data_IF_330417960694
#
_entry.id   IF_330417960694
#
_cell.length_a   1.000
_cell.length_b   1.000
_cell.length_c   1.000
_cell.angle_alpha   90.00
_cell.angle_beta   90.00
_cell.angle_gamma   90.00
#
_symmetry.space_group_name_H-M   'P 1'
#
loop_
_entity.id
_entity.type
_entity.pdbx_description
1 polymer ?
#
# COMPACT_ATOMS: atom_id res chain seq x y z
N UNK A 1 -22.33 31.15 11.73
CA UNK A 1 -21.40 30.32 10.98
C UNK A 1 -20.34 29.46 11.87
N UNK A 2 -20.61 28.71 11.98
CA UNK A 2 -19.43 27.89 13.17
C UNK A 2 -18.59 27.44 12.20
N UNK A 3 -17.42 27.90 12.27
CA UNK A 3 -16.10 27.34 11.91
C UNK A 3 -15.73 25.89 12.20
N UNK A 4 -16.42 25.50 13.23
CA UNK A 4 -15.55 24.37 13.59
C UNK A 4 -16.56 22.88 13.11
N UNK A 5 -17.38 22.74 12.43
CA UNK A 5 -17.94 21.77 11.64
C UNK A 5 -16.45 21.51 10.79
N UNK A 6 -15.75 20.59 10.85
CA UNK A 6 -14.84 19.76 10.32
C UNK A 6 -15.79 19.22 9.02
N UNK A 7 -15.83 18.87 7.98
CA UNK A 7 -16.36 17.90 7.39
C UNK A 7 -16.41 16.44 7.35
N UNK A 8 -17.22 15.85 8.13
CA UNK A 8 -17.07 14.63 8.07
C UNK A 8 -16.63 13.37 7.29
N UNK A 9 -16.33 13.56 6.37
CA UNK A 9 -15.44 13.02 5.42
C UNK A 9 -13.59 13.17 5.68
N UNK A 10 -13.23 14.37 6.40
CA UNK A 10 -12.12 14.37 6.81
C UNK A 10 -11.96 13.30 8.01
N UNK A 11 -12.56 13.57 8.70
CA UNK A 11 -12.33 12.39 10.33
C UNK A 11 -12.45 11.66 10.08
N UNK A 12 -13.19 11.00 8.66
CA UNK A 12 -13.39 9.40 8.54
C UNK A 12 -11.78 9.29 8.11
N UNK A 13 -11.54 9.77 6.54
CA UNK A 13 -10.50 10.04 6.37
C UNK A 13 -9.10 9.44 7.22
N UNK A 14 -8.89 10.69 8.07
CA UNK A 14 -7.81 10.58 9.00
C UNK A 14 -8.01 9.42 10.26
N UNK A 15 -9.17 8.97 10.71
CA UNK A 15 -9.19 7.89 11.39
C UNK A 15 -8.60 6.51 10.69
N UNK A 16 -9.02 6.00 9.54
CA UNK A 16 -8.57 5.26 8.37
C UNK A 16 -7.27 4.94 7.99
N UNK A 17 -6.42 6.22 8.03
CA UNK A 17 -4.91 6.62 7.85
C UNK A 17 -4.28 5.56 9.09
N UNK A 18 -5.14 6.38 10.64
CA UNK A 18 -4.44 6.02 11.87
C UNK A 18 -4.60 4.36 11.97
N UNK A 19 -5.55 3.66 11.48
CA UNK A 19 -6.05 2.11 11.43
C UNK A 19 -4.97 1.38 10.76
N UNK A 20 -4.74 1.97 9.38
CA UNK A 20 -4.15 1.41 8.65
C UNK A 20 -2.44 1.61 9.01
N UNK A 21 -2.27 2.28 9.28
CA UNK A 21 -0.80 3.00 10.11
C UNK A 21 -0.54 1.81 11.14
N UNK A 22 -1.32 1.85 12.28
CA UNK A 22 -1.24 1.00 13.34
C UNK A 22 -1.26 -0.36 12.86
N UNK A 23 -2.11 -1.14 11.71
CA UNK A 23 -2.00 -2.61 11.50
C UNK A 23 -0.76 -2.63 10.56
N UNK A 24 -0.24 -1.84 9.60
CA UNK A 24 0.81 -1.66 8.86
C UNK A 24 2.72 -1.78 9.62
N UNK A 25 2.32 -1.00 11.33
CA UNK A 25 3.41 -1.02 12.01
C UNK A 25 3.52 -2.53 12.78
N UNK A 26 2.43 -3.68 13.04
CA UNK A 26 2.26 -4.48 13.80
C UNK A 26 3.36 -5.63 13.14
N UNK A 27 3.27 -5.43 11.72
CA UNK A 27 4.35 -6.42 10.76
C UNK A 27 6.09 -6.13 10.24
N UNK A 28 6.11 -4.46 11.18
CA UNK A 28 7.10 -4.24 11.11
C UNK A 28 7.99 -4.20 9.01
N UNK A 29 6.95 -3.78 8.68
CA UNK A 29 7.08 -3.18 6.86
C UNK A 29 8.44 -2.30 7.05
N UNK A 30 9.23 -2.50 7.23
CA UNK A 30 10.57 -1.22 7.01
C UNK A 30 10.20 -0.52 5.64
N UNK A 31 10.65 0.48 5.70
CA UNK A 31 10.04 1.26 4.19
C UNK A 31 9.02 1.27 3.70
N UNK A 32 7.52 0.93 4.53
CA UNK A 32 6.48 1.22 4.23
C UNK A 32 6.18 3.26 4.98
N UNK A 33 5.76 3.95 3.87
CA UNK A 33 5.90 5.45 4.46
C UNK A 33 4.47 5.45 5.23
N UNK A 34 4.24 6.36 6.07
CA UNK A 34 3.24 6.63 6.77
C UNK A 34 1.86 7.15 6.15
N UNK A 35 0.76 6.36 6.07
CA UNK A 35 -0.39 6.47 4.91
C UNK A 35 -1.30 7.75 5.54
N UNK A 36 -1.23 8.77 4.51
CA UNK A 36 -2.23 10.17 5.37
C UNK A 36 -3.34 10.39 4.46
N UNK A 37 -4.56 11.17 5.19
CA UNK A 37 -5.12 11.54 4.39
C UNK A 37 -5.31 12.88 3.79
N UNK A 38 -5.45 12.52 2.41
CA UNK A 38 -5.25 13.95 1.22
C UNK A 38 -6.86 13.73 0.43
N UNK A 39 -7.85 15.49 0.88
CA UNK A 39 -8.78 15.38 -0.72
C UNK A 39 -9.53 14.26 0.08
N UNK A 40 -9.81 13.57 1.09
CA UNK A 40 -10.66 12.58 1.47
C UNK A 40 -10.67 11.30 1.07
N UNK A 41 -9.12 10.80 0.63
CA UNK A 41 -9.03 9.53 0.51
C UNK A 41 -7.10 9.40 1.08
N UNK A 42 -6.60 8.62 1.41
CA UNK A 42 -5.50 7.80 2.01
C UNK A 42 -4.68 7.37 1.33
N UNK A 43 -3.74 8.09 1.37
CA UNK A 43 -2.62 8.13 0.33
C UNK A 43 -1.40 6.88 0.70
N UNK A 44 -1.35 6.02 -0.23
CA UNK A 44 -0.22 4.69 0.76
C UNK A 44 0.85 5.13 0.36
N UNK A 45 1.44 5.91 -0.75
CA UNK A 45 2.98 6.06 -1.20
C UNK A 45 3.45 5.27 -2.11
N UNK A 46 5.15 5.26 -1.80
CA UNK A 46 6.20 4.96 -2.29
C UNK A 46 6.41 3.80 -1.66
N UNK A 47 6.72 2.53 -2.02
CA UNK A 47 7.33 1.71 -1.00
C UNK A 47 8.25 1.00 -1.86
N UNK A 48 9.41 0.28 -1.44
CA UNK A 48 10.28 -0.68 -2.54
C UNK A 48 10.00 -2.28 -2.46
N UNK A 49 10.29 -2.59 -3.95
CA UNK A 49 9.79 -4.22 -4.22
C UNK A 49 9.64 -5.11 -3.66
N UNK A 50 10.58 -5.42 -2.70
CA UNK A 50 10.86 -6.01 -1.43
C UNK A 50 9.59 -5.87 -0.61
N UNK A 51 9.18 -4.58 0.22
CA UNK A 51 8.24 -4.07 0.56
C UNK A 51 6.62 -4.46 -0.11
N UNK A 52 6.70 -4.00 -1.19
CA UNK A 52 5.62 -4.77 -1.87
C UNK A 52 4.98 -6.22 -1.69
N UNK A 53 6.16 -7.45 -2.08
CA UNK A 53 6.38 -8.87 -2.15
C UNK A 53 5.95 -9.51 -0.60
N UNK A 54 6.41 -8.52 0.36
CA UNK A 54 6.19 -8.88 1.64
C UNK A 54 4.51 -8.20 2.59
N UNK A 55 4.31 -7.06 1.47
CA UNK A 55 2.94 -6.77 1.78
C UNK A 55 1.76 -8.18 0.92
N UNK A 56 1.81 -8.20 -0.35
CA UNK A 56 1.70 -9.30 -0.67
C UNK A 56 1.55 -10.31 -0.29
N UNK A 57 2.09 -10.65 0.35
CA UNK A 57 2.44 -12.22 1.18
C UNK A 57 1.30 -11.90 2.43
N UNK A 58 1.82 -10.93 2.86
CA UNK A 58 0.99 -10.69 4.51
C UNK A 58 -0.45 -10.81 4.20
N UNK A 59 -0.78 -10.61 2.66
CA UNK A 59 -2.53 -10.09 2.35
C UNK A 59 -2.32 -11.34 1.86
N UNK A 60 -2.05 -13.17 1.93
CA UNK A 60 -2.30 -14.26 1.52
C UNK A 60 -2.15 -14.74 0.39
N UNK A 61 -1.28 -13.84 -0.78
CA UNK A 61 -0.67 -13.73 -1.60
C UNK A 61 0.55 -15.11 -1.62
N UNK A 62 0.74 -15.89 -2.05
CA UNK A 62 2.04 -17.38 -2.24
C UNK A 62 2.95 -16.55 -2.15
N UNK A 63 4.14 -17.09 -1.65
CA UNK A 63 5.25 -16.20 -1.58
C UNK A 63 6.41 -16.73 -2.58
N UNK A 64 6.77 -15.56 -3.46
CA UNK A 64 7.63 -16.06 -5.00
C UNK A 64 9.09 -16.24 -3.91
N UNK A 65 10.04 -17.13 -4.50
CA UNK A 65 11.37 -16.83 -4.41
C UNK A 65 12.13 -15.81 -4.74
N UNK A 66 12.36 -14.57 -4.10
CA UNK A 66 13.04 -13.66 -4.39
C UNK A 66 14.66 -13.99 -4.84
N UNK A 67 14.30 -13.38 -6.26
CA UNK A 67 15.85 -13.90 -6.75
C UNK A 67 16.90 -12.54 -6.19
N UNK A 68 17.66 -12.79 -5.90
CA UNK A 68 18.73 -11.55 -5.42
C UNK A 68 19.20 -10.77 -6.98
N UNK A 69 19.23 -10.40 -7.93
CA UNK A 69 19.39 -9.83 -8.38
C UNK A 69 18.24 -8.14 -8.52
N UNK A 70 19.04 -7.32 -9.51
CA UNK A 70 18.36 -6.13 -9.37
C UNK A 70 16.75 -6.60 -9.96
N UNK A 71 15.67 -6.69 -9.30
CA UNK A 71 14.45 -6.82 -10.38
C UNK A 71 14.44 -5.96 -11.96
N UNK A 72 14.28 -7.13 -12.45
CA UNK A 72 14.21 -6.83 -14.40
C UNK A 72 12.42 -6.21 -14.45
N UNK A 73 12.33 -5.55 -15.51
CA UNK A 73 11.34 -5.51 -15.72
C UNK A 73 10.06 -6.03 -15.63
N UNK A 74 10.51 -7.87 -15.75
CA UNK A 74 9.45 -8.42 -15.89
C UNK A 74 9.06 -9.25 -14.61
N UNK A 75 10.03 -8.94 -13.72
CA UNK A 75 10.12 -9.46 -12.19
C UNK A 75 9.47 -8.50 -11.27
N UNK A 76 9.73 -6.66 -11.42
CA UNK A 76 8.99 -6.10 -11.01
C UNK A 76 7.54 -6.10 -11.92
N UNK A 77 7.14 -6.45 -12.57
CA UNK A 77 5.34 -6.15 -12.91
C UNK A 77 5.03 -7.84 -12.51
N UNK A 78 5.92 -8.77 -12.22
CA UNK A 78 5.29 -10.32 -11.23
C UNK A 78 5.04 -9.52 -9.99
N UNK A 79 5.75 -8.77 -9.43
CA UNK A 79 5.73 -8.01 -7.70
C UNK A 79 4.47 -6.87 -7.98
N UNK A 80 4.59 -6.25 -8.46
CA UNK A 80 3.08 -5.62 -9.14
C UNK A 80 2.08 -5.98 -9.49
N UNK A 81 1.82 -7.26 -9.75
CA UNK A 81 0.89 -7.71 -10.32
C UNK A 81 0.62 -8.52 -8.87
N UNK A 82 1.19 -8.93 -8.04
CA UNK A 82 1.11 -9.45 -7.04
C UNK A 82 0.20 -8.51 -6.04
N UNK A 83 0.69 -8.02 -5.41
CA UNK A 83 0.64 -6.90 -4.41
C UNK A 83 -0.99 -6.30 -5.12
N UNK A 84 -1.05 -5.94 -6.75
CA UNK A 84 -1.98 -5.23 -6.96
C UNK A 84 -3.61 -6.68 -6.84
N UNK A 85 -2.94 -7.99 -7.14
CA UNK A 85 -4.35 -8.80 -7.04
C UNK A 85 -4.50 -8.73 -5.54
N UNK A 86 -3.36 -8.99 -4.52
CA UNK A 86 -3.62 -8.96 -2.96
C UNK A 86 -4.60 -8.13 -2.61
N UNK A 87 -3.59 -6.51 -2.36
CA UNK A 87 -4.53 -5.46 -1.74
C UNK A 87 -6.02 -5.26 -2.73
N UNK A 88 -6.52 -5.69 -3.91
CA UNK A 88 -7.54 -5.27 -4.48
C UNK A 88 -8.77 -6.51 -3.92
N UNK A 89 -7.85 -8.05 -3.39
CA UNK A 89 -9.08 -8.91 -2.78
C UNK A 89 -9.35 -8.19 -1.15
N UNK A 90 -8.40 -7.45 -0.78
CA UNK A 90 -8.15 -7.35 0.50
C UNK A 90 -9.50 -6.29 1.00
N UNK A 91 -9.17 -4.91 -0.34
CA UNK A 91 -10.64 -3.75 -0.17
C UNK A 91 -11.46 -4.11 -0.94
N UNK A 92 -12.04 -5.47 -1.07
CA UNK A 92 -13.30 -6.07 -1.25
C UNK A 92 -13.43 -5.49 -2.64
N UNK A 93 -12.47 -5.69 -3.58
CA UNK A 93 -12.31 -5.05 -5.31
C UNK A 93 -12.35 -4.17 -5.63
N UNK A 94 -12.37 -2.53 -4.63
CA UNK A 94 -11.57 -1.45 -5.15
C UNK A 94 -10.84 -1.34 -5.84
N UNK A 95 -10.77 -0.51 -7.04
CA UNK A 95 -9.43 -0.34 -7.64
C UNK A 95 -8.50 0.41 -6.98
N UNK A 96 -7.25 -0.37 -6.70
CA UNK A 96 -5.96 0.61 -6.61
C UNK A 96 -4.86 0.66 -7.54
N UNK A 97 -4.99 1.67 -7.92
CA UNK A 97 -3.63 2.37 -8.99
C UNK A 97 -2.14 1.59 -8.10
N UNK A 98 -1.38 0.66 -9.09
CA UNK A 98 -0.38 0.34 -8.87
C UNK A 98 0.50 0.46 -10.08
N UNK A 99 2.01 1.67 -9.45
CA UNK A 99 2.61 1.52 -10.87
C UNK A 99 4.20 1.22 -10.03
N UNK A 100 4.78 0.68 -11.12
CA UNK A 100 6.11 0.05 -10.92
C UNK A 100 7.10 0.93 -11.64
N UNK A 101 8.18 1.56 -11.00
CA UNK A 101 8.80 2.73 -11.47
C UNK A 101 10.65 1.33 -11.76
N UNK A 102 10.55 1.12 -12.51
CA UNK A 102 12.28 0.38 -12.68
C UNK A 102 13.50 0.89 -11.52
N UNK A 103 14.61 0.41 -11.83
CA UNK A 103 15.86 1.34 -11.70
C UNK A 103 16.06 2.04 -12.34
N UNK A 104 16.21 3.33 -12.20
CA UNK A 104 17.00 4.12 -13.28
C UNK A 104 18.38 4.42 -13.28
N UNK A 105 19.38 3.75 -14.10
CA UNK A 105 20.89 3.91 -14.58
C UNK A 105 21.12 4.92 -14.56
N UNK A 106 20.14 6.58 -14.77
CA UNK A 106 20.76 7.80 -15.35
C UNK A 106 20.62 8.67 -13.98
N UNK A 107 19.70 7.83 -12.88
CA UNK A 107 19.06 8.55 -11.31
C UNK A 107 20.05 7.82 -10.18
N UNK A 108 20.37 6.84 -10.54
CA UNK A 108 21.16 5.56 -9.14
C UNK A 108 19.37 5.45 -8.14
N UNK A 109 18.09 5.54 -8.76
CA UNK A 109 17.57 5.45 -7.89
C UNK A 109 16.70 3.98 -7.96
N UNK A 110 17.06 3.41 -6.68
CA UNK A 110 15.89 1.86 -6.28
C UNK A 110 14.86 2.09 -6.91
N UNK A 111 14.37 0.63 -7.52
CA UNK A 111 13.02 0.27 -8.06
C UNK A 111 11.94 0.25 -7.13
N UNK A 112 11.13 1.08 -7.51
CA UNK A 112 10.01 1.37 -6.54
C UNK A 112 8.59 0.91 -6.69
N UNK A 113 7.59 1.03 -5.92
CA UNK A 113 6.26 0.69 -6.34
C UNK A 113 5.49 1.50 -5.36
N UNK A 114 4.70 2.34 -6.61
CA UNK A 114 3.45 3.48 -6.27
C UNK A 114 2.12 3.01 -5.74
N UNK A 115 1.91 2.79 -4.57
CA UNK A 115 0.40 2.54 -4.42
C UNK A 115 -0.33 4.04 -4.41
N UNK A 116 -1.63 3.76 -5.03
CA UNK A 116 -2.65 5.07 -5.08
C UNK A 116 -2.96 5.17 -3.58
N UNK A 117 -4.42 6.10 -4.13
CA UNK A 117 -5.09 5.99 -2.74
C UNK A 117 -6.24 5.57 -2.65
N UNK A 118 -6.87 4.75 -1.69
CA UNK A 118 -7.84 4.30 -1.16
C UNK A 118 -8.99 4.86 -0.94
N UNK A 119 -10.33 4.83 -0.71
CA UNK A 119 -11.38 5.16 0.06
C UNK A 119 -11.25 5.00 1.54
N UNK A 120 -11.59 5.95 2.59
CA UNK A 120 -11.74 5.22 3.68
C UNK A 120 -12.22 4.03 4.09
N UNK A 121 -13.44 3.58 3.47
CA UNK A 121 -14.01 1.98 3.66
C UNK A 121 -12.73 0.95 3.34
N UNK A 122 -12.05 1.31 2.24
CA UNK A 122 -10.78 0.32 1.72
C UNK A 122 -10.13 0.25 2.39
N UNK A 123 -9.30 1.31 3.03
CA UNK A 123 -8.48 1.53 4.09
C UNK A 123 -8.76 1.11 5.36
N UNK A 124 -9.98 0.81 6.16
CA UNK A 124 -10.22 0.31 7.18
C UNK A 124 -9.96 -1.55 6.83
N UNK A 125 -10.66 -1.88 5.56
CA UNK A 125 -11.02 -3.26 5.01
C UNK A 125 -9.47 -3.76 4.87
N UNK A 126 -8.76 -2.74 4.35
CA UNK A 126 -7.01 -3.41 4.10
C UNK A 126 -6.59 -3.53 5.39
N UNK A 127 -6.67 -2.50 6.49
CA UNK A 127 -6.48 -2.83 8.02
C UNK A 127 -6.86 -3.80 8.64
N UNK A 128 -8.12 -4.16 8.23
CA UNK A 128 -8.65 -5.84 8.91
C UNK A 128 -7.85 -7.00 8.53
N UNK A 129 -7.27 -7.09 6.95
CA UNK A 129 -7.07 -8.08 6.50
C UNK A 129 -5.59 -7.79 6.79
N UNK A 130 -5.13 -6.93 6.88
CA UNK A 130 -3.08 -6.86 7.71
C UNK A 130 -3.76 -7.63 8.87
N UNK A 131 -4.67 -7.42 9.96
CA UNK A 131 -4.99 -7.51 11.26
C UNK A 131 -5.39 -9.44 11.85
N UNK A 132 -5.87 -10.26 10.45
CA UNK A 132 -6.51 -11.21 9.91
C UNK A 132 -5.67 -12.31 9.70
N UNK A 133 -4.84 -12.16 9.06
CA UNK A 133 -3.88 -12.99 8.16
C UNK A 133 -2.00 -13.03 8.70
N UNK A 134 -2.45 -11.94 10.23
CA UNK A 134 -0.95 -12.10 10.89
C UNK A 134 -0.71 -13.40 12.22
#
# INVERSE_FOLDING_TARGET
MDPDRMPPSRDLAHEAAYALQSALSTHQLGGFPTPYADRGRIVLGEISAPTADRLATLLGAEPVAARSELPDWTEGRRIVQRVRDAVRAAVEGEFVDVDFWPYCPRCDEDPVVTLGSLSPPAARSLARALLTEG
#
